data_IF_534984799072
#
_entry.id   IF_534984799072
#
_cell.length_a   1.000
_cell.length_b   1.000
_cell.length_c   1.000
_cell.angle_alpha   90.00
_cell.angle_beta   90.00
_cell.angle_gamma   90.00
#
_symmetry.space_group_name_H-M   'P 1'
#
loop_
_entity.id
_entity.type
_entity.pdbx_description
1 polymer ?
#
# COMPACT_ATOMS: atom_id res chain seq x y z
N UNK A 1 -14.46 -3.39 -28.91
CA UNK A 1 -13.45 -3.18 -27.94
C UNK A 1 -12.35 -3.27 -29.02
N UNK A 2 -11.02 -2.70 -28.97
CA UNK A 2 -10.45 -2.09 -29.59
C UNK A 2 -9.43 -3.18 -28.60
N UNK A 3 -8.85 -4.12 -29.69
CA UNK A 3 -7.69 -5.55 -29.08
C UNK A 3 -6.50 -4.30 -28.29
N UNK A 4 -6.21 -4.72 -26.70
CA UNK A 4 -4.99 -4.21 -26.30
C UNK A 4 -3.78 -4.59 -26.62
N UNK A 5 -3.04 -3.10 -27.43
CA UNK A 5 -2.10 -4.15 -27.86
C UNK A 5 -0.88 -3.63 -26.92
N UNK A 6 -0.44 -5.04 -25.73
CA UNK A 6 0.35 -4.85 -24.82
C UNK A 6 1.77 -3.93 -24.72
N UNK A 7 2.37 -4.46 -26.02
CA UNK A 7 3.57 -3.99 -26.68
C UNK A 7 3.85 -2.39 -26.69
N UNK A 8 2.68 -1.91 -27.13
CA UNK A 8 2.18 -0.26 -26.98
C UNK A 8 2.48 0.57 -25.52
N UNK A 9 1.81 -0.41 -25.09
CA UNK A 9 1.68 -0.11 -23.47
C UNK A 9 3.03 -0.07 -22.92
N UNK A 10 3.73 -1.39 -23.19
CA UNK A 10 5.53 -0.83 -22.66
C UNK A 10 5.89 -0.02 -22.87
N UNK A 11 6.07 0.58 -24.22
CA UNK A 11 6.34 1.54 -24.62
C UNK A 11 6.12 2.59 -24.14
N UNK A 12 4.90 2.92 -23.37
CA UNK A 12 4.20 4.07 -23.38
C UNK A 12 4.90 4.22 -21.56
N UNK A 13 4.81 2.70 -21.00
CA UNK A 13 5.31 3.05 -19.78
C UNK A 13 6.58 3.16 -19.85
N UNK A 14 7.62 2.77 -20.66
CA UNK A 14 9.26 3.31 -20.80
C UNK A 14 9.20 4.73 -20.75
N UNK A 15 8.15 5.58 -22.19
CA UNK A 15 8.43 6.59 -21.91
C UNK A 15 8.39 7.40 -20.68
N UNK A 16 6.83 6.94 -19.80
CA UNK A 16 7.01 7.81 -18.38
C UNK A 16 8.01 7.65 -17.58
N UNK A 17 8.62 6.27 -17.61
CA UNK A 17 9.84 6.01 -16.85
C UNK A 17 10.71 7.09 -17.15
N UNK A 18 11.45 6.68 -18.37
CA UNK A 18 12.21 8.39 -18.58
C UNK A 18 12.05 9.86 -18.73
N UNK A 19 10.70 10.04 -18.46
CA UNK A 19 10.38 11.62 -17.93
C UNK A 19 10.32 11.52 -16.62
N UNK A 20 10.00 10.47 -15.82
CA UNK A 20 10.08 10.71 -14.36
C UNK A 20 10.29 9.87 -13.28
N UNK A 21 12.01 9.97 -13.98
CA UNK A 21 13.09 8.85 -13.23
C UNK A 21 13.25 8.83 -11.80
N UNK A 22 12.93 10.30 -11.18
CA UNK A 22 12.81 10.75 -9.16
C UNK A 22 10.83 9.78 -8.70
N UNK A 23 10.43 9.38 -9.73
CA UNK A 23 9.07 9.00 -9.35
C UNK A 23 9.54 7.45 -9.50
N UNK A 24 9.89 6.58 -10.44
CA UNK A 24 10.58 5.39 -10.07
C UNK A 24 11.61 4.95 -9.59
N UNK A 25 12.44 5.70 -8.92
CA UNK A 25 13.47 5.66 -8.18
C UNK A 25 12.69 5.91 -6.84
N UNK A 26 11.71 5.67 -6.68
CA UNK A 26 10.92 5.80 -5.26
C UNK A 26 11.58 4.97 -4.23
N UNK A 27 12.55 5.15 -2.85
CA UNK A 27 12.91 4.02 -2.07
C UNK A 27 11.51 3.95 -1.22
N UNK A 28 10.96 2.24 -1.80
CA UNK A 28 9.80 2.01 -0.77
C UNK A 28 10.20 1.94 0.67
N UNK A 29 9.24 1.67 1.24
CA UNK A 29 9.87 1.19 2.72
C UNK A 29 9.45 0.10 2.86
N UNK A 30 10.25 -1.02 2.85
CA UNK A 30 10.21 -3.18 2.83
C UNK A 30 9.62 -3.40 3.38
N UNK A 31 9.77 -2.87 5.00
CA UNK A 31 9.00 -3.23 6.46
C UNK A 31 7.93 -2.05 6.30
N UNK A 32 6.80 -1.74 6.19
CA UNK A 32 5.29 -0.92 6.50
C UNK A 32 5.14 -1.44 8.04
N UNK A 33 5.14 -2.27 8.71
CA UNK A 33 4.61 -2.36 10.20
C UNK A 33 5.55 -1.70 11.12
N UNK A 34 7.20 -1.79 11.36
CA UNK A 34 7.84 -0.69 12.05
C UNK A 34 7.69 0.30 11.95
N UNK A 35 7.51 1.42 10.49
CA UNK A 35 6.95 2.32 10.14
C UNK A 35 5.72 2.97 10.47
N UNK A 36 4.20 2.12 10.47
CA UNK A 36 3.40 2.30 11.08
C UNK A 36 3.44 2.25 12.48
N UNK A 37 4.19 1.89 13.39
CA UNK A 37 4.06 1.40 15.01
C UNK A 37 5.18 2.76 15.42
N UNK A 38 6.04 3.26 14.20
CA UNK A 38 6.44 4.77 14.64
C UNK A 38 5.43 6.13 15.48
N UNK A 39 4.24 5.73 15.01
CA UNK A 39 3.54 7.03 14.72
C UNK A 39 1.75 6.69 15.28
N UNK A 40 1.58 5.02 15.03
CA UNK A 40 0.70 4.84 15.49
C UNK A 40 0.63 4.21 17.07
N UNK A 41 -0.27 5.23 18.01
CA UNK A 41 -0.65 5.32 19.63
C UNK A 41 -1.70 4.58 19.90
N UNK A 42 -1.75 3.77 20.85
CA UNK A 42 -2.62 2.78 21.61
C UNK A 42 -3.71 3.51 22.35
N UNK A 43 -5.08 3.04 21.05
CA UNK A 43 -6.05 3.43 21.84
C UNK A 43 -6.80 4.32 20.12
N UNK A 44 -5.88 4.56 19.48
CA UNK A 44 -6.47 5.23 18.18
C UNK A 44 -7.17 4.80 17.55
N UNK A 45 -8.15 5.30 16.08
CA UNK A 45 -8.36 4.34 15.33
C UNK A 45 -7.66 4.13 13.70
N UNK A 46 -7.83 3.33 12.97
CA UNK A 46 -6.88 2.73 12.43
C UNK A 46 -8.27 2.15 11.15
N UNK A 47 -8.19 2.98 9.86
CA UNK A 47 -9.17 2.20 8.58
C UNK A 47 -7.72 1.69 7.51
N UNK A 48 -8.11 0.36 7.24
CA UNK A 48 -7.22 -0.31 6.10
C UNK A 48 -8.00 -0.11 4.84
N UNK A 49 -7.44 -0.31 3.60
CA UNK A 49 -7.97 0.31 2.21
C UNK A 49 -6.92 -0.38 1.95
N UNK A 50 -8.30 -1.54 1.00
CA UNK A 50 -7.54 -2.55 0.36
C UNK A 50 -6.74 -4.16 1.38
N UNK A 51 -7.76 -4.52 2.31
CA UNK A 51 -7.32 -5.04 3.20
C UNK A 51 -6.89 -6.85 3.00
N UNK A 52 -7.47 -7.14 1.61
CA UNK A 52 -7.53 -8.60 0.88
C UNK A 52 -7.45 -9.45 2.06
N UNK A 53 -6.15 -9.77 2.84
CA UNK A 53 -6.58 -11.32 3.85
C UNK A 53 -7.00 -10.66 5.34
N UNK A 54 -6.76 -9.34 5.80
CA UNK A 54 -7.02 -8.18 7.04
C UNK A 54 -6.52 -9.21 8.27
N UNK A 55 -5.30 -9.29 7.69
CA UNK A 55 -4.28 -9.79 8.72
C UNK A 55 -3.55 -9.16 9.54
N UNK A 56 -3.44 -7.49 8.62
CA UNK A 56 -2.49 -6.58 9.14
C UNK A 56 -3.18 -5.97 11.09
N UNK A 57 -4.83 -6.09 11.26
CA UNK A 57 -5.69 -5.74 12.22
C UNK A 57 -4.54 -6.73 13.43
N UNK A 58 -4.71 -8.20 13.60
CA UNK A 58 -4.29 -9.08 14.11
C UNK A 58 -2.86 -8.43 14.36
N UNK A 59 -1.89 -8.26 13.81
CA UNK A 59 -0.49 -8.21 13.68
C UNK A 59 -0.11 -6.85 14.40
N UNK A 60 -0.91 -5.59 14.66
CA UNK A 60 -1.30 -4.37 14.86
C UNK A 60 -1.52 -4.93 16.63
N UNK A 61 -2.70 -5.36 16.71
CA UNK A 61 -2.76 -5.71 17.95
C UNK A 61 -2.10 -6.20 19.25
N UNK A 62 -0.97 -7.24 18.20
CA UNK A 62 0.20 -7.09 18.82
C UNK A 62 0.49 -6.66 20.13
N UNK A 63 0.61 -5.06 19.53
CA UNK A 63 1.65 -4.04 19.92
C UNK A 63 0.79 -3.15 19.86
N UNK A 64 -0.24 -3.07 19.69
CA UNK A 64 -1.42 -1.91 20.18
C UNK A 64 -2.47 -2.56 20.59
N UNK A 65 -2.79 -2.58 21.83
CA UNK A 65 -4.02 -3.94 22.16
C UNK A 65 -5.27 -3.33 22.02
N UNK A 66 -5.40 -2.06 22.27
CA UNK A 66 -6.84 -1.20 22.29
C UNK A 66 -6.95 -0.11 21.10
N UNK A 67 -6.35 -0.61 19.99
CA UNK A 67 -6.75 0.09 18.87
C UNK A 67 -8.12 -0.36 18.02
N UNK A 68 -8.61 0.82 17.86
CA UNK A 68 -10.01 0.35 17.11
C UNK A 68 -10.15 0.51 15.32
N UNK A 69 -10.01 -0.79 15.14
CA UNK A 69 -9.65 -1.21 13.53
C UNK A 69 -10.81 -1.72 12.76
N UNK A 70 -10.70 -0.62 11.55
CA UNK A 70 -11.80 -0.97 10.73
C UNK A 70 -11.29 -1.18 9.07
N UNK A 71 -11.54 -2.19 8.44
CA UNK A 71 -11.09 -2.71 7.34
C UNK A 71 -11.90 -2.19 6.22
N UNK A 72 -11.88 -1.99 4.64
CA UNK A 72 -12.25 -2.05 3.31
C UNK A 72 -11.80 -2.53 2.32
N UNK A 73 -12.60 -3.04 1.72
CA UNK A 73 -11.90 -3.72 0.27
C UNK A 73 -12.73 -3.47 -0.84
N UNK A 74 -12.39 -4.01 -2.13
CA UNK A 74 -13.62 -3.37 -3.23
C UNK A 74 -13.74 -4.64 -3.79
N UNK A 75 -13.32 -5.78 -3.60
CA UNK A 75 -13.51 -7.11 -3.58
C UNK A 75 -14.27 -7.61 -2.87
#
# INVERSE_FOLDING_TARGET
MSEVRWGEQFQWREKVHQRFPELWDLKIVRKRLPFVLKYLKDGEGVLEIGAFDRSLESRLKQFRPQIHYKSLDIE
#
